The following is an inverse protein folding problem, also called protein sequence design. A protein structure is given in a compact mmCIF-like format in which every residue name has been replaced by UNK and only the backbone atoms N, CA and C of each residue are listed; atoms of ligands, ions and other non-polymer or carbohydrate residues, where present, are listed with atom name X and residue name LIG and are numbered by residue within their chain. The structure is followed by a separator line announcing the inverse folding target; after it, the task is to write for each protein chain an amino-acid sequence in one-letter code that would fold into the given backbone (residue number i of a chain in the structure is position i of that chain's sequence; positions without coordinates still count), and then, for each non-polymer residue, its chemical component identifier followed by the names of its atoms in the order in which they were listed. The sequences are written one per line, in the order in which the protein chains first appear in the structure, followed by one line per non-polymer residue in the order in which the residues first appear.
data_IF_660402988677
#
_entry.id   IF_660402988677
#
_cell.length_a   1.000
_cell.length_b   1.000
_cell.length_c   1.000
_cell.angle_alpha   90.00
_cell.angle_beta   90.00
_cell.angle_gamma   90.00
#
_symmetry.space_group_name_H-M   'P 1'
#
loop_
_entity.id
_entity.type
_entity.pdbx_description
1 polymer ?
#
# COMPACT_ATOMS: atom_id res chain seq x y z
N UNK A 1 16.13 -40.55 32.43
CA UNK A 1 15.54 -39.40 32.02
C UNK A 1 14.44 -38.93 33.17
N UNK A 2 13.09 -40.05 33.36
CA UNK A 2 12.07 -39.45 34.66
C UNK A 2 12.91 -38.51 35.78
N UNK A 3 13.93 -39.12 36.21
CA UNK A 3 14.50 -38.92 37.58
C UNK A 3 15.11 -37.70 37.21
N UNK A 4 15.27 -37.13 36.50
CA UNK A 4 16.26 -35.64 35.78
C UNK A 4 15.10 -34.69 35.84
N UNK A 5 13.99 -34.89 35.31
CA UNK A 5 12.90 -33.93 35.08
C UNK A 5 12.04 -33.95 35.90
N UNK A 6 11.46 -34.70 36.45
CA UNK A 6 10.71 -35.08 37.10
C UNK A 6 11.05 -34.89 38.87
N UNK A 7 11.89 -35.43 39.38
CA UNK A 7 12.64 -35.77 40.93
C UNK A 7 13.80 -34.47 40.78
N UNK A 8 13.85 -33.73 40.06
CA UNK A 8 14.64 -32.42 39.94
C UNK A 8 16.20 -32.95 40.30
N UNK A 9 16.88 -33.93 39.95
CA UNK A 9 17.88 -34.85 40.79
C UNK A 9 19.29 -33.62 40.53
N UNK A 10 19.22 -32.90 39.91
CA UNK A 10 20.20 -31.91 39.28
C UNK A 10 19.88 -30.74 39.82
N UNK A 11 18.84 -30.20 40.26
CA UNK A 11 18.40 -28.84 41.04
C UNK A 11 18.82 -27.85 40.27
N UNK A 12 18.20 -27.97 38.88
CA UNK A 12 18.48 -27.15 37.95
C UNK A 12 17.01 -26.37 37.43
N UNK A 13 15.92 -27.57 37.92
CA UNK A 13 14.36 -27.25 37.83
C UNK A 13 14.36 -25.52 37.89
N UNK A 14 14.43 -25.28 39.23
CA UNK A 14 14.14 -23.36 39.50
C UNK A 14 14.86 -22.77 38.53
N UNK A 15 16.13 -23.08 38.25
CA UNK A 15 16.99 -21.73 37.35
C UNK A 15 16.47 -21.92 36.48
N UNK A 16 15.77 -23.12 35.65
CA UNK A 16 15.44 -22.78 34.42
C UNK A 16 13.96 -22.24 34.02
N UNK A 17 13.44 -22.02 35.04
CA UNK A 17 11.89 -21.71 35.49
C UNK A 17 12.58 -20.33 35.58
N UNK A 18 13.06 -19.69 36.71
CA UNK A 18 13.47 -18.22 36.38
C UNK A 18 13.82 -17.53 35.03
N UNK A 19 14.95 -18.38 34.46
CA UNK A 19 14.93 -18.08 32.96
C UNK A 19 13.99 -18.00 32.01
N UNK A 20 13.09 -18.90 32.41
CA UNK A 20 11.60 -19.08 31.05
C UNK A 20 10.90 -17.76 31.76
N UNK A 21 11.07 -17.51 33.00
CA UNK A 21 10.10 -16.20 33.84
C UNK A 21 10.06 -15.52 32.86
N UNK A 22 11.89 -15.19 33.44
CA UNK A 22 12.65 -13.78 32.77
C UNK A 22 12.41 -13.71 31.39
N UNK A 23 12.34 -14.57 30.23
CA UNK A 23 11.61 -14.50 29.23
C UNK A 23 10.35 -13.97 28.50
N UNK A 24 9.52 -14.26 29.78
CA UNK A 24 8.26 -13.78 29.79
C UNK A 24 7.50 -12.30 30.33
N UNK A 25 8.61 -12.19 31.09
CA UNK A 25 8.80 -10.94 31.78
C UNK A 25 9.29 -10.09 30.80
N UNK A 26 10.11 -10.37 30.31
CA UNK A 26 10.89 -9.04 29.42
C UNK A 26 10.46 -9.37 28.03
N UNK A 27 8.92 -10.02 27.77
CA UNK A 27 8.50 -10.23 26.61
C UNK A 27 7.96 -9.29 26.26
N UNK A 28 8.17 -8.51 24.99
CA UNK A 28 7.27 -7.44 24.30
C UNK A 28 6.72 -7.36 22.87
N UNK A 29 5.25 -7.67 22.90
CA UNK A 29 5.13 -7.58 21.39
C UNK A 29 4.60 -6.43 20.76
N UNK A 30 5.61 -6.43 19.60
CA UNK A 30 5.76 -4.88 19.00
C UNK A 30 4.28 -4.62 18.61
N UNK A 31 3.72 -5.57 18.16
CA UNK A 31 1.83 -5.67 17.07
C UNK A 31 1.35 -5.43 18.38
N UNK A 32 1.15 -5.91 19.13
CA UNK A 32 0.32 -5.53 20.83
C UNK A 32 0.52 -3.90 21.02
N UNK A 33 2.04 -3.60 21.07
CA UNK A 33 2.34 -2.16 21.45
C UNK A 33 1.45 -1.09 20.21
N UNK A 34 1.21 -1.72 19.25
CA UNK A 34 0.81 -1.35 18.03
C UNK A 34 -0.62 -0.95 18.48
N UNK A 35 -1.15 -2.22 18.21
CA UNK A 35 -3.12 -2.43 18.71
C UNK A 35 -3.58 -1.67 19.33
N UNK A 36 -2.74 -1.38 20.83
CA UNK A 36 -3.07 -0.63 22.35
C UNK A 36 -2.76 0.76 21.77
N UNK A 37 -2.37 0.95 21.27
CA UNK A 37 -2.00 2.87 21.21
C UNK A 37 -2.28 3.17 20.05
N UNK A 38 -3.59 4.22 20.13
CA UNK A 38 -4.53 4.79 18.98
C UNK A 38 -3.68 5.23 18.01
N UNK A 39 -2.26 6.26 18.36
CA UNK A 39 -1.73 6.73 17.30
C UNK A 39 -0.52 6.24 16.36
N UNK A 40 -0.30 4.70 17.06
CA UNK A 40 0.09 3.78 15.95
C UNK A 40 -0.36 2.99 15.05
N UNK A 41 -1.75 2.73 15.37
CA UNK A 41 -3.11 2.35 14.67
C UNK A 41 -3.65 3.60 13.46
N UNK A 42 -3.09 4.27 13.68
CA UNK A 42 -3.82 5.56 12.63
C UNK A 42 -2.39 4.87 11.45
N UNK A 43 -1.40 4.58 11.69
CA UNK A 43 -0.42 4.40 10.57
C UNK A 43 -0.74 3.11 9.60
N UNK A 44 -1.72 2.46 10.52
CA UNK A 44 -2.46 1.20 9.70
C UNK A 44 -3.46 1.11 8.85
N UNK A 45 -4.15 2.06 8.97
CA UNK A 45 -5.04 2.65 8.05
C UNK A 45 -4.79 2.35 6.71
N UNK A 46 -5.83 1.53 5.58
CA UNK A 46 -5.51 1.85 3.84
C UNK A 46 -6.12 2.96 3.65
N UNK A 47 -6.97 3.87 3.91
CA UNK A 47 -6.44 5.11 3.44
C UNK A 47 -6.57 6.01 4.30
N UNK A 48 -6.19 7.47 4.44
CA UNK A 48 -5.67 8.45 5.15
C UNK A 48 -6.95 9.21 5.12
N UNK A 49 -7.80 9.44 3.87
CA UNK A 49 -8.93 10.42 4.31
C UNK A 49 -9.98 9.58 4.27
N UNK A 50 -10.26 8.44 4.04
CA UNK A 50 -11.74 7.22 4.37
C UNK A 50 -11.19 6.24 5.81
N UNK A 51 -12.53 5.49 5.81
CA UNK A 51 -12.51 4.97 6.98
C UNK A 51 -12.59 3.55 6.47
N UNK A 52 -12.84 3.31 4.63
CA UNK A 52 -13.35 2.16 4.10
C UNK A 52 -12.24 1.53 4.08
N UNK A 53 -12.71 0.15 3.82
CA UNK A 53 -11.77 -1.19 3.82
C UNK A 53 -11.94 -1.74 2.60
N UNK A 54 -10.96 -2.00 1.97
CA UNK A 54 -10.95 -2.97 0.75
C UNK A 54 -10.57 -3.74 0.72
N UNK A 55 -11.18 -4.94 0.39
CA UNK A 55 -10.04 -6.73 0.03
C UNK A 55 -9.49 -6.69 -1.26
N UNK A 56 -7.98 -6.21 -0.73
CA UNK A 56 -7.36 -7.09 -2.13
C UNK A 56 -7.28 -8.69 -2.88
N UNK A 57 -8.26 -9.13 -2.12
CA UNK A 57 -7.98 -10.70 -2.06
C UNK A 57 -9.49 -11.17 -2.95
N UNK A 58 -9.75 -10.99 -3.92
CA UNK A 58 -10.98 -11.96 -4.05
C UNK A 58 -10.95 -13.11 -2.99
N UNK A 59 -12.20 -13.41 -2.38
CA UNK A 59 -12.74 -14.47 -1.39
C UNK A 59 -13.47 -15.28 -1.93
N UNK A 60 -13.18 -16.89 -2.12
CA UNK A 60 -14.04 -17.87 -2.67
C UNK A 60 -14.54 -18.76 -1.67
N UNK A 61 -15.65 -19.15 -1.04
CA UNK A 61 -16.39 -20.07 -0.90
C UNK A 61 -16.02 -21.55 -1.25
N UNK A 62 -15.47 -22.44 -1.38
CA UNK A 62 -14.71 -23.89 -1.43
C UNK A 62 -15.17 -24.80 -0.14
N UNK A 63 -16.12 -25.75 -0.27
CA UNK A 63 -16.45 -26.58 0.81
C UNK A 63 -16.36 -26.15 2.04
N UNK A 64 -17.94 -24.85 2.56
CA UNK A 64 -18.25 -24.04 3.42
C UNK A 64 -17.32 -23.42 4.24
N UNK A 65 -16.01 -23.56 3.67
CA UNK A 65 -14.63 -22.39 4.05
C UNK A 65 -14.30 -21.45 3.20
N UNK A 66 -14.36 -20.52 3.49
CA UNK A 66 -13.86 -18.91 2.85
C UNK A 66 -12.46 -19.48 2.91
N UNK A 67 -11.60 -19.32 1.67
CA UNK A 67 -10.14 -19.06 1.17
C UNK A 67 -10.29 -18.03 -0.03
N UNK A 68 -8.93 -17.30 0.04
CA UNK A 68 -8.33 -16.98 -1.56
C UNK A 68 -8.95 -17.20 -2.54
N UNK A 69 -9.21 -16.72 -3.68
CA UNK A 69 -9.37 -17.33 -5.35
C UNK A 69 -7.80 -17.82 -5.46
N UNK A 70 -7.91 -18.66 -6.20
CA UNK A 70 -6.81 -19.22 -7.07
C UNK A 70 -6.26 -17.97 -7.81
N UNK A 71 -4.66 -18.33 -7.89
CA UNK A 71 -4.14 -17.50 -8.73
C UNK A 71 -4.56 -17.60 -10.48
N UNK A 72 -4.95 -16.63 -10.71
CA UNK A 72 -5.32 -16.96 -12.15
C UNK A 72 -3.67 -17.56 -13.70
N UNK A 73 -3.99 -18.77 -13.47
CA UNK A 73 -2.97 -19.55 -14.07
C UNK A 73 -2.23 -18.55 -15.28
N UNK A 74 -3.18 -18.15 -16.57
CA UNK A 74 -2.99 -17.49 -17.67
C UNK A 74 -3.04 -15.61 -16.84
N UNK A 75 -2.06 -14.89 -17.21
CA UNK A 75 -1.77 -13.48 -17.33
C UNK A 75 -3.03 -12.85 -17.65
N UNK A 76 -3.94 -12.06 -17.17
CA UNK A 76 -4.99 -11.39 -18.00
C UNK A 76 -4.43 -10.80 -19.14
N UNK A 77 -5.36 -11.27 -20.25
CA UNK A 77 -5.09 -9.94 -21.93
C UNK A 77 -5.51 -8.80 -20.73
N UNK A 78 -4.53 -7.81 -20.49
CA UNK A 78 -5.08 -6.56 -19.94
C UNK A 78 -4.92 -6.15 -21.57
N UNK A 79 -5.87 -5.03 -21.45
CA UNK A 79 -6.24 -3.83 -22.80
C UNK A 79 -4.73 -3.51 -22.17
N UNK A 80 -3.46 -3.07 -22.85
CA UNK A 80 -2.40 -1.98 -22.71
C UNK A 80 -3.47 -0.36 -22.77
N UNK A 81 -3.71 0.11 -21.14
CA UNK A 81 -3.60 1.04 -21.22
C UNK A 81 -2.81 1.98 -21.86
N UNK A 82 -2.37 2.63 -23.37
CA UNK A 82 -1.97 3.41 -23.82
C UNK A 82 -2.21 4.28 -23.52
N UNK A 83 -1.38 4.96 -22.62
CA UNK A 83 -1.22 6.43 -21.82
C UNK A 83 -3.09 7.21 -21.70
N UNK A 84 -2.85 7.22 -20.34
CA UNK A 84 -3.96 7.93 -19.79
C UNK A 84 -4.25 9.22 -20.55
N UNK A 85 -5.04 9.78 -21.19
CA UNK A 85 -5.63 11.14 -21.13
C UNK A 85 -6.22 11.80 -20.74
N UNK A 86 -5.61 12.72 -19.65
CA UNK A 86 -6.11 13.56 -18.60
C UNK A 86 -7.01 14.57 -19.02
N UNK A 87 -8.11 14.52 -18.53
CA UNK A 87 -8.96 15.64 -19.22
C UNK A 87 -8.79 16.56 -18.54
N UNK A 88 -9.42 17.96 -19.74
CA UNK A 88 -8.69 18.84 -19.60
C UNK A 88 -9.20 20.12 -18.27
N UNK A 89 -10.04 19.29 -17.23
CA UNK A 89 -10.55 20.33 -16.10
C UNK A 89 -10.39 19.68 -14.90
N UNK A 90 -9.18 19.88 -14.85
CA UNK A 90 -8.47 19.87 -13.55
C UNK A 90 -8.68 20.72 -12.12
N UNK A 91 -8.90 20.44 -11.15
CA UNK A 91 -8.47 20.98 -9.83
C UNK A 91 -7.97 20.35 -8.45
N UNK A 92 -7.69 21.55 -7.61
CA UNK A 92 -6.94 21.07 -6.70
C UNK A 92 -7.74 20.54 -5.71
N UNK A 93 -7.40 19.57 -4.94
CA UNK A 93 -8.11 18.86 -4.20
C UNK A 93 -7.39 18.56 -2.94
N UNK A 94 -8.28 18.70 -2.08
CA UNK A 94 -7.21 18.59 -0.53
C UNK A 94 -7.37 16.93 -0.08
N UNK A 95 -6.51 16.56 0.43
CA UNK A 95 -6.09 15.12 0.70
C UNK A 95 -5.89 14.80 1.61
N UNK A 96 -5.46 15.00 2.59
CA UNK A 96 -5.41 15.34 3.74
C UNK A 96 -4.24 16.36 4.42
N UNK A 97 -3.34 16.26 5.84
CA UNK A 97 -2.93 17.03 6.00
C UNK A 97 -1.28 16.66 6.22
N UNK A 98 -0.13 17.54 5.78
CA UNK A 98 1.57 16.58 5.97
C UNK A 98 1.45 15.76 7.06
N UNK A 99 1.06 15.95 8.03
CA UNK A 99 1.11 14.86 9.12
C UNK A 99 0.48 13.89 9.02
N UNK A 100 -0.36 13.50 7.91
CA UNK A 100 -1.08 12.43 7.86
C UNK A 100 -0.35 11.50 6.80
N UNK A 101 0.95 11.79 6.43
CA UNK A 101 2.05 11.34 5.08
C UNK A 101 3.03 10.68 5.58
N UNK A 102 3.89 10.00 5.87
CA UNK A 102 4.87 9.58 6.76
C UNK A 102 5.93 9.87 5.58
N UNK A 103 7.06 10.54 6.09
CA UNK A 103 7.99 10.41 5.17
C UNK A 103 8.89 9.71 4.53
N UNK A 104 9.08 9.44 3.27
CA UNK A 104 9.76 7.94 2.74
C UNK A 104 8.84 6.99 2.31
N UNK A 105 7.37 7.02 2.69
CA UNK A 105 6.90 5.67 2.65
C UNK A 105 5.48 6.25 1.95
N UNK A 106 4.86 5.52 1.03
CA UNK A 106 3.57 6.23 0.50
C UNK A 106 2.58 5.97 1.19
N UNK A 107 1.73 6.90 1.32
CA UNK A 107 -0.42 7.06 2.15
C UNK A 107 -1.09 6.82 0.74
N UNK A 108 -1.79 6.00 1.39
CA UNK A 108 -3.05 5.58 -0.11
C UNK A 108 -3.97 7.09 0.58
N UNK A 109 -4.39 7.58 -0.78
CA UNK A 109 -5.71 8.46 -1.08
C UNK A 109 -6.62 7.41 -1.75
N UNK A 110 -8.22 7.83 -0.84
CA UNK A 110 -9.48 7.29 -1.92
C UNK A 110 -9.80 8.61 -2.85
N UNK A 111 -10.11 8.65 -4.07
CA UNK A 111 -11.01 9.47 -4.84
C UNK A 111 -11.88 8.78 -5.74
N UNK A 112 -13.10 8.99 -5.23
CA UNK A 112 -14.37 7.92 -5.50
C UNK A 112 -14.03 6.34 -5.60
N UNK A 113 -14.03 5.83 -6.13
CA UNK A 113 -13.29 4.33 -6.28
C UNK A 113 -11.96 4.05 -6.81
N UNK A 114 -11.55 5.73 -6.51
CA UNK A 114 -9.99 4.97 -7.71
C UNK A 114 -8.84 5.33 -6.28
N UNK A 115 -7.83 4.72 -5.84
CA UNK A 115 -7.03 4.76 -5.29
C UNK A 115 -5.52 5.15 -5.91
N UNK A 116 -5.13 5.99 -5.20
CA UNK A 116 -4.02 7.28 -5.23
C UNK A 116 -2.87 6.60 -4.29
N UNK A 117 -1.46 7.18 -5.00
CA UNK A 117 -0.48 6.83 -3.88
C UNK A 117 0.38 8.20 -3.67
N UNK A 118 0.65 8.72 -2.83
CA UNK A 118 1.39 10.01 -2.21
C UNK A 118 2.56 9.54 -1.37
N UNK A 119 3.47 10.72 -2.22
CA UNK A 119 4.81 10.15 -1.28
C UNK A 119 5.20 11.57 -0.74
N UNK A 120 5.99 11.70 0.20
CA UNK A 120 6.87 12.93 1.10
C UNK A 120 8.17 12.14 1.21
N UNK A 121 8.96 13.23 -0.27
CA UNK A 121 10.86 12.66 -0.18
C UNK A 121 11.32 13.33 1.31
N UNK A 122 12.33 12.70 1.96
CA UNK A 122 13.19 13.60 3.10
C UNK A 122 14.28 14.19 2.06
N UNK A 123 14.76 13.83 0.68
CA UNK A 123 15.08 14.35 0.38
C UNK A 123 14.67 15.47 -0.47
N UNK A 124 15.13 16.92 0.06
CA UNK A 124 14.39 17.81 -1.06
C UNK A 124 12.96 17.90 -0.46
N UNK A 125 12.64 17.49 0.57
CA UNK A 125 10.80 17.90 0.91
C UNK A 125 10.33 18.09 -0.58
N UNK A 126 10.54 17.27 -1.45
CA UNK A 126 9.49 17.05 -2.46
C UNK A 126 8.49 16.01 -2.14
N UNK A 127 7.17 16.39 -2.80
CA UNK A 127 5.96 15.55 -2.76
C UNK A 127 5.60 15.35 -4.09
N UNK A 128 5.45 13.96 -4.50
CA UNK A 128 5.04 12.79 -5.41
C UNK A 128 3.56 12.29 -5.25
N UNK A 129 2.35 12.15 -6.33
CA UNK A 129 1.60 11.37 -6.32
C UNK A 129 1.56 10.48 -7.74
N UNK A 130 0.86 9.65 -7.31
CA UNK A 130 0.52 8.74 -8.68
C UNK A 130 -0.63 7.90 -8.45
N UNK A 131 -0.97 7.11 -9.41
CA UNK A 131 -2.32 5.85 -8.70
C UNK A 131 -1.29 4.67 -8.25
N UNK A 132 -2.28 4.38 -7.19
CA UNK A 132 -1.86 3.23 -6.64
C UNK A 132 -1.60 2.29 -6.98
N UNK A 133 -2.60 1.65 -8.68
CA UNK A 133 -2.40 0.43 -9.09
C UNK A 133 -1.14 0.21 -10.34
N UNK A 134 -0.06 -0.69 -9.53
CA UNK A 134 0.54 -1.64 -10.76
C UNK A 134 0.13 -1.79 -12.03
N UNK A 135 0.47 -1.32 -13.02
CA UNK A 135 0.09 -1.26 -14.76
C UNK A 135 0.31 -3.10 -14.64
N UNK A 136 1.29 -3.52 -14.71
CA UNK A 136 1.80 -4.89 -14.87
C UNK A 136 1.14 -6.16 -14.16
N UNK A 137 0.41 -6.31 -13.16
CA UNK A 137 -0.75 -7.13 -12.49
C UNK A 137 -1.79 -6.47 -12.03
N UNK A 138 -2.20 -5.65 -12.24
CA UNK A 138 -3.03 -4.35 -11.61
C UNK A 138 -3.50 -4.69 -10.03
N UNK A 139 -2.95 -4.77 -9.34
CA UNK A 139 -2.50 -4.40 -8.23
C UNK A 139 -2.34 -3.15 -7.22
N UNK A 140 -3.13 -3.27 -6.26
CA UNK A 140 -2.73 -1.62 -5.33
C UNK A 140 -2.07 -1.71 -4.38
N UNK A 141 -0.69 -1.38 -5.48
CA UNK A 141 0.97 -1.63 -4.30
C UNK A 141 2.03 -0.82 -4.44
N UNK A 142 1.62 0.05 -5.34
CA UNK A 142 2.55 1.10 -5.76
C UNK A 142 3.13 2.34 -4.17
N UNK A 143 1.96 2.13 -3.83
CA UNK A 143 2.17 3.04 -2.06
C UNK A 143 3.13 2.09 -1.33
N UNK A 144 3.26 0.95 -1.52
CA UNK A 144 4.09 0.54 -0.54
C UNK A 144 5.23 -0.16 -1.26
N UNK A 145 5.76 0.81 -2.62
CA UNK A 145 6.65 0.63 -3.17
C UNK A 145 7.82 1.32 -2.60
N UNK A 146 9.09 1.01 -3.07
CA UNK A 146 10.39 2.08 -2.91
C UNK A 146 10.82 2.83 -3.35
N UNK A 147 10.63 4.61 -3.16
CA UNK A 147 11.09 5.45 -3.95
C UNK A 147 12.62 5.15 -3.55
N UNK A 148 13.57 6.15 -4.88
CA UNK A 148 14.32 6.17 -5.29
C UNK A 148 14.82 7.25 -6.66
N UNK A 149 15.87 7.55 -6.59
CA UNK A 149 16.53 8.05 -7.87
C UNK A 149 17.25 6.85 -8.67
N UNK A 150 17.17 7.90 -9.95
CA UNK A 150 18.10 7.01 -11.05
C UNK A 150 18.55 8.08 -12.17
N UNK A 151 19.82 8.56 -11.95
CA UNK A 151 20.22 9.54 -12.98
C UNK A 151 19.53 10.82 -12.67
N UNK A 152 18.91 11.09 -11.11
CA UNK A 152 18.50 12.57 -10.87
C UNK A 152 17.04 12.36 -10.90
N UNK A 153 16.31 11.28 -11.50
CA UNK A 153 14.80 11.32 -11.51
C UNK A 153 14.56 10.17 -10.46
N UNK A 154 13.49 10.91 -9.80
CA UNK A 154 12.51 10.51 -8.50
C UNK A 154 12.00 9.26 -9.39
N UNK A 155 12.19 7.68 -8.61
CA UNK A 155 11.21 6.72 -8.96
C UNK A 155 10.68 5.56 -8.03
N UNK A 156 9.56 5.05 -8.60
CA UNK A 156 9.04 4.16 -7.45
C UNK A 156 9.33 3.15 -8.34
N UNK A 157 9.64 1.78 -7.50
CA UNK A 157 9.69 0.51 -7.57
C UNK A 157 8.85 -0.16 -7.03
N UNK A 158 7.38 -1.08 -7.94
CA UNK A 158 6.84 -1.77 -7.72
C UNK A 158 7.17 -3.19 -6.38
N UNK A 159 6.55 -3.19 -5.34
CA UNK A 159 7.37 -3.90 -4.04
C UNK A 159 6.91 -5.69 -4.85
N UNK A 160 5.95 -6.16 -5.48
CA UNK A 160 5.94 -7.28 -6.06
C UNK A 160 7.07 -7.64 -7.54
N UNK A 161 7.26 -6.53 -8.35
CA UNK A 161 8.02 -7.42 -9.33
C UNK A 161 8.94 -6.41 -9.94
N UNK A 162 9.31 -5.52 -9.12
CA UNK A 162 10.42 -4.77 -9.18
C UNK A 162 10.48 -4.03 -10.61
N UNK A 163 9.09 -3.77 -11.25
CA UNK A 163 9.05 -2.47 -11.91
C UNK A 163 9.11 -1.17 -11.71
N UNK A 164 9.92 -0.44 -12.15
CA UNK A 164 10.29 0.85 -11.91
C UNK A 164 9.22 1.99 -12.78
N UNK A 165 9.28 3.10 -12.22
CA UNK A 165 8.20 4.42 -12.73
C UNK A 165 8.91 5.47 -12.26
N UNK A 166 9.25 6.14 -13.28
CA UNK A 166 9.28 7.58 -13.59
C UNK A 166 7.96 8.03 -12.45
N UNK A 167 8.72 9.60 -11.57
CA UNK A 167 7.35 9.76 -10.50
C UNK A 167 7.34 11.27 -10.96
N UNK A 168 8.22 11.39 -12.05
CA UNK A 168 7.99 13.17 -12.57
C UNK A 168 6.83 12.76 -13.74
N UNK A 169 7.49 11.83 -14.97
CA UNK A 169 6.62 11.29 -16.43
C UNK A 169 5.34 10.47 -16.60
N UNK A 170 5.80 9.61 -14.76
CA UNK A 170 4.89 8.33 -15.10
C UNK A 170 5.49 7.27 -15.93
N UNK A 171 6.53 7.22 -17.08
CA UNK A 171 7.17 6.19 -17.99
C UNK A 171 7.87 5.06 -16.95
N UNK A 172 7.90 4.15 -17.74
CA UNK A 172 8.57 2.69 -17.24
C UNK A 172 10.01 3.46 -17.48
N UNK A 173 11.29 2.79 -16.31
CA UNK A 173 12.36 2.65 -16.73
C UNK A 173 12.89 1.91 -17.50
N UNK A 174 11.95 0.58 -17.46
CA UNK A 174 12.56 -0.65 -18.40
C UNK A 174 11.98 -1.17 -19.32
N UNK A 175 11.63 0.01 -19.67
CA UNK A 175 11.56 -0.04 -21.38
C UNK A 175 10.05 -0.83 -21.77
N UNK A 176 9.11 -0.78 -20.91
CA UNK A 176 8.48 -1.64 -20.77
C UNK A 176 6.67 -0.75 -21.45
N UNK A 177 6.14 -1.42 -22.06
CA UNK A 177 4.71 -0.81 -23.02
C UNK A 177 3.61 -0.01 -22.10
N UNK A 178 4.05 -0.20 -20.66
CA UNK A 178 2.90 0.40 -20.02
C UNK A 178 3.55 1.60 -18.96
N UNK A 179 2.94 2.69 -18.58
CA UNK A 179 3.30 3.36 -17.51
C UNK A 179 1.70 3.76 -16.90
N UNK A 180 1.80 4.47 -15.62
CA UNK A 180 1.52 5.37 -14.68
C UNK A 180 1.21 6.75 -14.84
N UNK A 181 0.23 7.14 -14.53
CA UNK A 181 -0.54 8.40 -13.95
C UNK A 181 -0.04 8.90 -12.64
N UNK A 182 0.89 10.21 -13.14
CA UNK A 182 1.27 10.88 -12.00
C UNK A 182 0.33 12.07 -12.03
N UNK A 183 0.56 13.11 -10.57
CA UNK A 183 -0.34 13.90 -10.14
C UNK A 183 0.35 15.17 -9.72
N UNK A 184 0.11 16.21 -9.81
CA UNK A 184 0.94 17.33 -9.40
C UNK A 184 0.15 17.10 -8.06
N UNK A 185 1.29 17.60 -6.96
CA UNK A 185 1.51 17.68 -5.74
C UNK A 185 1.97 18.66 -5.24
N UNK A 186 0.53 20.07 -4.23
CA UNK A 186 1.33 21.06 -3.84
C UNK A 186 0.94 21.02 -2.11
N UNK A 187 1.84 21.87 -1.04
CA UNK A 187 1.63 22.01 0.44
C UNK A 187 1.13 23.14 0.48
N UNK A 188 -0.10 23.86 0.57
CA UNK A 188 -0.64 25.34 1.18
C UNK A 188 -0.84 24.95 2.49
N UNK A 189 0.06 25.97 3.56
CA UNK A 189 -0.17 25.65 4.95
C UNK A 189 0.43 24.21 5.07
N UNK A 190 -0.37 23.64 5.96
CA UNK A 190 -0.78 22.65 6.22
C UNK A 190 -1.05 21.44 5.30
N UNK A 191 -2.09 21.25 4.32
CA UNK A 191 -3.08 21.03 3.72
C UNK A 191 -1.74 20.34 2.35
N UNK A 192 -1.80 19.22 2.17
CA UNK A 192 -1.61 18.51 1.09
C UNK A 192 -2.63 18.56 -0.35
N UNK A 193 -2.35 19.12 -1.11
CA UNK A 193 -3.68 19.01 -2.00
C UNK A 193 -2.83 18.52 -3.52
N UNK A 194 -3.76 17.16 -4.07
CA UNK A 194 -3.53 17.38 -5.88
C UNK A 194 -4.22 17.78 -7.15
N UNK A 195 -3.68 17.67 -7.94
CA UNK A 195 -4.36 18.34 -8.72
C UNK A 195 -4.98 17.30 -9.62
N UNK A 196 -6.31 17.08 -9.81
CA UNK A 196 -6.78 16.23 -10.06
C UNK A 196 -8.04 16.49 -10.94
N UNK A 197 -8.73 15.39 -12.06
CA UNK A 197 -9.92 15.33 -13.03
C UNK A 197 -10.94 15.56 -11.84
N UNK A 198 -12.25 15.95 -12.26
CA UNK A 198 -13.38 15.70 -11.99
C UNK A 198 -13.45 14.42 -11.21
N UNK A 199 -13.93 14.23 -10.31
CA UNK A 199 -14.56 12.94 -10.10
C UNK A 199 -15.55 11.70 -11.00
N UNK A 200 -15.24 10.66 -10.95
CA UNK A 200 -16.35 9.53 -12.95
C UNK A 200 -15.06 9.75 -13.46
N UNK A 201 -13.87 10.62 -14.13
CA UNK A 201 -13.09 10.67 -14.97
C UNK A 201 -11.41 9.58 -14.91
N UNK A 202 -11.46 9.17 -13.96
CA UNK A 202 -10.00 8.44 -13.22
C UNK A 202 -10.83 6.81 -13.61
N UNK A 203 -12.17 6.58 -12.84
CA UNK A 203 -12.60 4.78 -12.57
C UNK A 203 -12.63 4.19 -14.24
N UNK A 204 -12.93 4.75 -15.19
CA UNK A 204 -13.13 3.88 -16.30
C UNK A 204 -11.39 3.36 -16.13
N UNK A 205 -10.53 3.84 -15.77
CA UNK A 205 -8.85 2.99 -15.86
C UNK A 205 -8.15 2.60 -14.91
N UNK A 206 -8.74 3.20 -14.08
CA UNK A 206 -7.87 3.23 -12.32
C UNK A 206 -9.22 2.68 -11.42
N UNK A 207 -10.08 2.02 -11.51
CA UNK A 207 -10.86 1.52 -10.55
C UNK A 207 -10.36 0.53 -9.87
N UNK A 208 -10.81 0.43 -8.38
CA UNK A 208 -10.27 -0.60 -7.44
C UNK A 208 -11.48 -1.85 -8.11
N UNK A 209 -12.41 -1.79 -8.34
CA UNK A 209 -13.98 -2.60 -8.72
C UNK A 209 -13.21 -2.95 -10.31
N UNK A 210 -13.06 -4.31 -10.37
CA UNK A 210 -12.91 -4.29 -12.22
C UNK A 210 -14.46 -3.97 -12.76
N UNK A 211 -14.59 -3.18 -13.48
CA UNK A 211 -15.77 -3.01 -13.88
C UNK A 211 -17.22 -4.01 -14.09
N UNK A 212 -17.39 -4.32 -12.64
CA UNK A 212 -18.81 -5.03 -12.53
C UNK A 212 -19.96 -4.61 -13.38
N UNK A 213 -19.75 -4.88 -14.79
CA UNK A 213 -20.40 -4.17 -15.83
C UNK A 213 -21.85 -5.30 -15.45
N UNK A 214 -22.65 -4.62 -15.06
CA UNK A 214 -24.11 -4.90 -14.40
C UNK A 214 -24.71 -6.16 -15.58
N UNK A 215 -24.03 -7.41 -15.47
CA UNK A 215 -24.67 -8.58 -16.27
C UNK A 215 -23.95 -9.77 -15.21
N UNK A 216 -24.47 -9.64 -14.04
CA UNK A 216 -24.94 -11.08 -13.08
C UNK A 216 -25.94 -11.26 -13.52
N UNK A 217 -27.08 -12.07 -14.59
CA UNK A 217 -28.19 -12.07 -13.79
C UNK A 217 -28.10 -13.95 -13.54
#
# INVERSE_FOLDING_TARGET
MKKVVIEDSLGIASELEKQMQYLIDTYQCEWATVVNDPERRKWFKQFINSDDNELGIEIITQRDQNRPADWRKNPLELPIVESIEIPDEMSWVTVGKTWDFPVDAGAVVKYGDVQLAVFQSAEGDHWYACQNMCPHKRSFVLSRGILGDENGIAKIACPLHKKTFSLETGESMQQEDYSITVFDVRVVGDDVQLNLPREGKLEPTLATAPNCSAVCR
#
